data_IF_493305877916
#
_entry.id   IF_493305877916
#
_cell.length_a   1.000
_cell.length_b   1.000
_cell.length_c   1.000
_cell.angle_alpha   90.00
_cell.angle_beta   90.00
_cell.angle_gamma   90.00
#
_symmetry.space_group_name_H-M   'P 1'
#
loop_
_entity.id
_entity.type
_entity.pdbx_description
1 polymer ?
#
# COMPACT_ATOMS: atom_id res chain seq x y z
N UNK A 1 -7.74 14.33 -5.37
CA UNK A 1 -7.78 14.01 -7.29
C UNK A 1 -6.90 12.97 -7.80
N UNK A 2 -7.63 13.00 -9.17
CA UNK A 2 -6.29 12.03 -9.55
C UNK A 2 -4.84 11.89 -9.67
N UNK A 3 -4.26 13.27 -9.60
CA UNK A 3 -3.30 13.44 -9.30
C UNK A 3 -2.63 13.06 -7.89
N UNK A 4 -3.57 13.13 -7.13
CA UNK A 4 -2.82 12.42 -5.63
C UNK A 4 -2.54 10.96 -5.55
N UNK A 5 -4.13 10.24 -6.87
CA UNK A 5 -3.66 8.81 -6.81
C UNK A 5 -2.18 8.16 -7.87
N UNK A 6 -1.60 9.35 -8.60
CA UNK A 6 -0.54 9.06 -9.38
C UNK A 6 0.62 9.73 -8.58
N UNK A 7 0.23 10.17 -7.77
CA UNK A 7 1.89 10.66 -6.70
C UNK A 7 1.84 9.80 -5.85
N UNK A 8 0.85 9.17 -5.40
CA UNK A 8 0.98 8.11 -4.03
C UNK A 8 1.29 6.75 -4.99
N UNK A 9 0.86 6.34 -6.17
CA UNK A 9 1.49 4.99 -6.85
C UNK A 9 2.95 5.30 -7.15
N UNK A 10 3.56 6.56 -7.60
CA UNK A 10 4.99 6.79 -7.37
C UNK A 10 5.62 6.75 -6.28
N UNK A 11 5.20 7.18 -5.71
CA UNK A 11 6.16 6.85 -4.43
C UNK A 11 5.70 5.79 -3.94
N UNK A 12 5.07 4.79 -4.07
CA UNK A 12 4.84 3.49 -3.35
C UNK A 12 6.06 2.25 -4.55
N UNK A 13 5.78 2.76 -5.41
CA UNK A 13 6.53 2.40 -6.50
C UNK A 13 8.13 3.05 -6.05
N UNK A 14 8.74 4.08 -5.72
CA UNK A 14 9.97 4.12 -5.59
C UNK A 14 10.11 3.73 -4.12
N UNK A 15 9.23 3.39 -3.48
CA UNK A 15 9.85 2.62 -2.08
C UNK A 15 9.84 1.26 -2.11
N UNK A 16 9.58 0.68 -3.28
CA UNK A 16 9.56 -0.67 -3.86
C UNK A 16 8.37 -1.79 -3.03
N UNK A 17 7.29 -0.99 -2.92
CA UNK A 17 6.24 -1.42 -2.17
C UNK A 17 5.40 -2.16 -3.21
N UNK A 18 5.38 -1.66 -4.57
CA UNK A 18 4.36 -2.20 -5.88
C UNK A 18 5.32 -2.04 -6.61
N UNK A 19 5.02 -3.12 -8.17
CA UNK A 19 6.08 -2.75 -9.08
C UNK A 19 5.37 -2.73 -10.70
N UNK A 20 5.80 -1.85 -11.34
CA UNK A 20 5.16 -1.59 -12.65
C UNK A 20 5.20 -2.89 -13.24
N UNK A 21 3.96 -3.62 -13.96
CA UNK A 21 3.85 -4.95 -14.42
C UNK A 21 3.53 -4.16 -16.12
N UNK A 22 2.95 -3.79 -16.68
CA UNK A 22 2.27 -3.62 -18.00
C UNK A 22 1.60 -2.21 -18.15
N UNK A 23 0.87 -2.00 -19.35
CA UNK A 23 0.22 -0.74 -19.48
C UNK A 23 -1.06 -1.40 -20.18
N UNK A 24 -1.80 -1.27 -19.96
CA UNK A 24 -3.17 -2.16 -21.25
C UNK A 24 -4.06 -0.57 -21.27
N UNK A 25 -4.43 0.24 -22.53
CA UNK A 25 -5.33 1.29 -22.70
C UNK A 25 -5.02 2.80 -21.42
N UNK A 26 -3.87 2.82 -22.11
CA UNK A 26 -3.38 4.20 -20.70
C UNK A 26 -3.12 4.04 -19.43
N UNK A 27 -3.62 2.57 -19.07
CA UNK A 27 -3.48 2.60 -17.67
C UNK A 27 -2.72 1.61 -16.85
N UNK A 28 -1.60 2.42 -16.28
CA UNK A 28 -0.27 1.45 -15.52
C UNK A 28 -1.54 -0.03 -14.94
N UNK A 29 -0.66 -0.94 -14.92
CA UNK A 29 -0.74 -2.08 -13.63
C UNK A 29 0.20 -2.76 -13.15
N UNK A 30 0.27 -2.58 -11.88
CA UNK A 30 0.94 -2.53 -10.53
C UNK A 30 0.98 -3.89 -9.54
N UNK A 31 1.77 -4.34 -9.58
CA UNK A 31 1.89 -5.81 -8.59
C UNK A 31 2.51 -5.08 -7.28
N UNK A 32 1.77 -5.87 -5.89
CA UNK A 32 2.07 -5.82 -4.56
C UNK A 32 3.78 -7.37 -4.75
N UNK A 33 5.27 -5.77 -4.75
CA UNK A 33 6.10 -6.80 -4.54
C UNK A 33 6.45 -7.60 -2.97
N UNK A 34 7.16 -8.37 -2.49
CA UNK A 34 7.18 -9.08 -1.65
C UNK A 34 7.59 -8.55 -0.17
N UNK A 35 8.40 -7.00 -0.35
CA UNK A 35 8.15 -5.62 0.36
C UNK A 35 7.16 -5.28 0.70
N UNK A 36 6.34 -5.16 -0.02
CA UNK A 36 4.96 -4.47 0.03
C UNK A 36 4.54 -5.27 0.60
N UNK A 37 4.24 -6.55 0.36
CA UNK A 37 3.37 -7.58 1.39
C UNK A 37 3.66 -7.69 2.95
N UNK A 38 5.07 -7.58 2.91
CA UNK A 38 5.65 -7.77 4.22
C UNK A 38 5.15 -6.17 5.07
N UNK A 39 5.36 -5.46 4.59
CA UNK A 39 4.70 -4.31 5.01
C UNK A 39 3.21 -3.86 5.20
N UNK A 40 2.59 -4.56 4.73
CA UNK A 40 1.28 -4.30 4.69
C UNK A 40 0.72 -5.25 6.10
N UNK A 41 0.99 -6.47 5.70
CA UNK A 41 1.04 -7.06 6.98
C UNK A 41 1.41 -6.68 9.17
N UNK A 42 2.26 -6.17 8.45
CA UNK A 42 3.09 -4.78 9.63
C UNK A 42 1.59 -3.98 10.22
N UNK A 43 1.14 -3.28 8.87
CA UNK A 43 0.08 -1.78 8.98
C UNK A 43 -1.17 -2.99 9.09
N UNK A 44 -1.40 -4.56 8.83
CA UNK A 44 -2.41 -4.31 9.65
C UNK A 44 -2.52 -5.07 10.98
N UNK A 45 -1.83 -5.69 11.40
CA UNK A 45 -1.31 -5.47 12.79
C UNK A 45 -1.41 -4.30 13.56
N UNK A 46 -0.39 -3.55 13.34
CA UNK A 46 -0.90 -2.30 13.89
C UNK A 46 -2.03 -1.59 14.04
N UNK A 47 -3.17 -1.68 12.80
CA UNK A 47 -4.55 -1.25 12.84
C UNK A 47 -5.47 -2.02 13.25
N UNK A 48 -4.88 -3.26 13.45
CA UNK A 48 -5.65 -3.85 14.69
C UNK A 48 -5.48 -3.75 16.01
N UNK A 49 -3.96 -3.16 16.56
CA UNK A 49 -4.13 -2.77 17.13
C UNK A 49 -4.23 -1.66 17.80
N UNK A 50 -4.52 -0.68 17.13
CA UNK A 50 -4.83 0.59 16.90
C UNK A 50 -6.33 0.68 17.63
N UNK A 51 -7.16 -0.04 16.79
CA UNK A 51 -8.81 -0.63 17.35
C UNK A 51 -8.83 -1.06 18.53
N UNK A 52 -7.99 -2.20 18.92
CA UNK A 52 -8.24 -2.80 20.54
C UNK A 52 -7.94 -1.64 21.40
N UNK A 53 -6.84 -0.82 21.44
CA UNK A 53 -6.60 0.00 22.38
C UNK A 53 -7.90 1.18 22.24
N UNK A 54 -8.44 1.68 20.99
CA UNK A 54 -9.11 2.53 21.18
C UNK A 54 -10.59 2.00 21.65
N UNK A 55 -10.92 0.54 22.11
CA UNK A 55 -11.95 -0.29 22.59
C UNK A 55 -11.64 -0.02 23.85
N UNK A 56 -10.66 0.22 24.65
CA UNK A 56 -10.20 -0.30 26.12
C UNK A 56 -9.93 -1.63 26.11
N UNK A 57 -10.06 -2.62 25.36
CA UNK A 57 -10.08 -4.03 25.37
C UNK A 57 -7.96 -4.17 26.40
N UNK A 58 -7.65 -3.85 27.18
CA UNK A 58 -6.32 -4.13 27.07
C UNK A 58 -6.17 -5.05 28.21
#
# INVERSE_FOLDING_TARGET
SPGTMYGTLSKMEKDGLIAFVREEEKRKIYQITDLGRKVLDIELKRIERLYRNSREEV
#
